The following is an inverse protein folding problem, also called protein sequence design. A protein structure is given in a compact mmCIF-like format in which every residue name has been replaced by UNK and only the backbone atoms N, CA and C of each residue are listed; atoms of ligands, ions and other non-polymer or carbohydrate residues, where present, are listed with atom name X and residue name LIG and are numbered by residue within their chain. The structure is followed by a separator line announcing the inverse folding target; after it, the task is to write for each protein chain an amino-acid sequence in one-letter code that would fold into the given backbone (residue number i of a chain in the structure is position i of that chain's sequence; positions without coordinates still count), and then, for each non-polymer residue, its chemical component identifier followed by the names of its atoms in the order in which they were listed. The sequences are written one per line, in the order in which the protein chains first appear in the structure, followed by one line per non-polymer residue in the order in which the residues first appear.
data_IF_902156301253
#
_entry.id   IF_902156301253
#
_cell.length_a   1.000
_cell.length_b   1.000
_cell.length_c   1.000
_cell.angle_alpha   90.00
_cell.angle_beta   90.00
_cell.angle_gamma   90.00
#
_symmetry.space_group_name_H-M   'P 1'
#
loop_
_entity.id
_entity.type
_entity.pdbx_description
1 polymer ?
#
# COMPACT_ATOMS: atom_id res chain seq x y z
N UNK A 1 -7.02 -2.46 3.90
CA UNK A 1 -6.73 -3.73 2.53
C UNK A 1 -7.24 -5.24 3.00
N UNK A 2 -8.37 -5.94 2.30
CA UNK A 2 -9.09 -7.17 2.80
C UNK A 2 -8.02 -8.22 2.50
N UNK A 3 -7.87 -8.66 3.40
CA UNK A 3 -7.39 -10.51 2.90
C UNK A 3 -8.45 -11.26 2.39
N UNK A 4 -8.06 -12.46 2.24
CA UNK A 4 -9.23 -13.46 1.89
C UNK A 4 -9.48 -14.40 2.72
N UNK A 5 -10.10 -14.62 3.12
CA UNK A 5 -10.51 -15.40 4.63
C UNK A 5 -9.52 -16.46 4.48
N UNK A 6 -8.88 -17.02 3.41
CA UNK A 6 -8.12 -18.42 3.48
C UNK A 6 -6.93 -18.35 4.56
N UNK A 7 -6.40 -16.69 3.57
CA UNK A 7 -5.10 -16.11 4.64
C UNK A 7 -5.35 -15.73 6.00
N UNK A 8 -6.66 -15.23 6.29
CA UNK A 8 -6.93 -14.57 7.62
C UNK A 8 -7.16 -16.02 8.06
N UNK A 9 -7.60 -17.04 8.10
CA UNK A 9 -7.61 -18.21 9.08
C UNK A 9 -6.32 -18.76 9.00
N UNK A 10 -5.63 -19.09 7.96
CA UNK A 10 -4.29 -19.16 7.85
C UNK A 10 -3.71 -19.01 8.97
N UNK A 11 -3.31 -17.28 9.37
CA UNK A 11 -2.82 -16.56 10.05
C UNK A 11 -3.35 -17.15 11.46
N UNK A 12 -4.66 -17.04 12.10
CA UNK A 12 -5.60 -16.89 13.38
C UNK A 12 -5.12 -18.54 13.71
N UNK A 13 -4.48 -19.30 12.48
CA UNK A 13 -4.48 -20.79 12.97
C UNK A 13 -2.87 -20.99 13.65
N UNK A 14 -2.26 -20.52 13.16
CA UNK A 14 -0.55 -19.98 12.86
C UNK A 14 0.18 -18.93 14.00
N UNK A 15 -0.61 -17.79 14.02
CA UNK A 15 0.45 -16.97 14.53
C UNK A 15 0.60 -17.38 17.02
N UNK A 16 -0.87 -18.23 16.74
CA UNK A 16 -0.64 -18.30 18.32
C UNK A 16 0.53 -19.59 18.73
N UNK A 17 0.59 -20.75 17.79
CA UNK A 17 1.63 -21.57 18.15
C UNK A 17 2.84 -21.23 17.86
N UNK A 18 3.66 -20.41 16.67
CA UNK A 18 4.55 -19.20 16.91
C UNK A 18 5.04 -18.61 17.76
N UNK A 19 4.01 -17.96 18.45
CA UNK A 19 4.12 -17.17 19.68
C UNK A 19 4.49 -17.85 20.65
N UNK A 20 4.03 -19.26 20.79
CA UNK A 20 4.15 -20.08 22.15
C UNK A 20 6.12 -20.70 21.32
N UNK A 21 6.33 -21.12 20.46
CA UNK A 21 7.80 -21.28 20.07
C UNK A 21 8.34 -20.33 20.17
N UNK A 22 8.61 -19.00 19.91
CA UNK A 22 9.00 -17.98 20.21
C UNK A 22 9.46 -17.37 21.40
N UNK A 23 8.34 -18.29 22.21
CA UNK A 23 8.55 -17.96 23.99
C UNK A 23 9.76 -18.79 24.61
N UNK A 24 9.73 -20.11 24.34
CA UNK A 24 10.39 -21.26 24.13
C UNK A 24 11.86 -21.17 23.75
N UNK A 25 11.95 -20.89 22.61
CA UNK A 25 13.41 -20.46 21.84
C UNK A 25 13.96 -19.06 22.48
N UNK A 26 13.32 -18.06 22.84
CA UNK A 26 13.71 -17.03 23.77
C UNK A 26 14.10 -17.30 25.13
N UNK A 27 13.40 -18.26 25.73
CA UNK A 27 13.97 -18.52 27.26
C UNK A 27 15.42 -19.79 27.30
N UNK A 28 15.28 -20.31 25.48
CA UNK A 28 16.53 -21.04 25.55
C UNK A 28 17.73 -20.38 24.76
N UNK A 29 17.79 -19.11 24.94
CA UNK A 29 19.03 -18.26 24.06
C UNK A 29 19.21 -18.54 22.75
N UNK A 30 18.38 -19.08 21.94
CA UNK A 30 18.87 -19.98 20.53
C UNK A 30 19.10 -18.73 19.69
N UNK A 31 20.76 -19.85 19.38
CA UNK A 31 21.43 -19.01 18.48
C UNK A 31 20.79 -18.73 17.30
N UNK A 32 21.88 -18.10 16.00
CA UNK A 32 21.05 -17.50 14.70
C UNK A 32 21.16 -18.59 13.85
N UNK A 33 21.69 -19.80 13.76
CA UNK A 33 20.94 -20.81 12.63
C UNK A 33 19.93 -21.55 13.14
N UNK A 34 19.57 -21.58 14.45
CA UNK A 34 18.59 -22.52 14.91
C UNK A 34 17.27 -21.50 14.87
N UNK A 35 17.56 -20.16 15.05
CA UNK A 35 16.67 -18.71 15.03
C UNK A 35 15.95 -18.59 13.68
N UNK A 36 16.94 -18.92 12.76
CA UNK A 36 16.60 -18.97 10.68
C UNK A 36 15.61 -20.17 10.79
N UNK A 37 16.03 -21.07 10.96
CA UNK A 37 15.50 -22.58 10.94
C UNK A 37 13.56 -21.86 11.51
N UNK A 38 13.41 -21.31 12.54
CA UNK A 38 12.24 -20.75 13.05
C UNK A 38 11.73 -19.56 11.72
N UNK A 39 12.37 -18.82 11.56
CA UNK A 39 11.87 -17.83 10.71
C UNK A 39 11.75 -18.56 9.73
N UNK A 40 12.29 -19.05 8.86
CA UNK A 40 11.90 -20.48 7.52
C UNK A 40 10.44 -20.66 7.91
N UNK A 41 10.22 -21.50 9.31
CA UNK A 41 9.26 -22.36 9.61
C UNK A 41 7.65 -21.02 9.12
N UNK A 42 8.05 -20.11 10.02
CA UNK A 42 7.02 -18.65 10.36
C UNK A 42 7.04 -18.44 8.74
N UNK A 43 7.93 -17.79 7.67
CA UNK A 43 7.59 -17.86 6.44
C UNK A 43 6.66 -18.50 5.72
N UNK A 44 6.69 -20.08 5.77
CA UNK A 44 5.85 -21.34 5.28
C UNK A 44 4.48 -20.88 5.92
N UNK A 45 4.37 -21.21 6.99
CA UNK A 45 3.11 -21.42 8.02
C UNK A 45 2.25 -20.44 8.46
N UNK A 46 3.02 -18.71 8.59
CA UNK A 46 1.89 -17.47 8.89
C UNK A 46 2.11 -16.78 7.54
N UNK A 47 3.53 -16.66 6.60
CA UNK A 47 3.10 -16.01 5.92
C UNK A 47 2.93 -16.50 4.44
N UNK A 48 3.29 -17.68 4.27
CA UNK A 48 2.17 -18.77 3.37
C UNK A 48 3.19 -19.02 1.87
N UNK A 49 4.56 -18.72 2.21
CA UNK A 49 5.34 -18.89 1.42
C UNK A 49 5.70 -20.55 0.90
N UNK A 50 6.00 -21.35 -0.02
CA UNK A 50 6.47 -22.19 -0.37
C UNK A 50 7.98 -22.45 0.31
N UNK A 51 8.23 -22.84 1.13
CA UNK A 51 9.05 -23.24 1.89
C UNK A 51 10.41 -23.79 1.21
N UNK A 52 10.20 -24.46 -0.16
CA UNK A 52 11.33 -25.15 -0.74
C UNK A 52 11.66 -24.42 -2.27
N UNK A 53 10.25 -23.73 -2.61
CA UNK A 53 10.60 -23.40 -4.03
C UNK A 53 10.71 -21.87 -3.92
N UNK A 54 10.40 -20.92 -3.20
CA UNK A 54 10.32 -19.25 -2.84
C UNK A 54 10.92 -19.02 -1.91
N UNK A 55 11.78 -19.53 -0.65
CA UNK A 55 12.30 -19.20 0.09
C UNK A 55 13.79 -20.08 -0.15
N UNK A 56 14.93 -18.77 -0.39
CA UNK A 56 16.44 -19.25 -0.58
C UNK A 56 17.36 -19.09 0.28
N UNK A 57 18.09 -19.97 1.02
CA UNK A 57 19.04 -19.68 2.30
C UNK A 57 20.24 -19.06 1.29
N UNK A 58 21.01 -18.45 2.17
CA UNK A 58 22.53 -18.24 2.20
C UNK A 58 22.54 -17.84 0.26
N UNK A 59 21.81 -16.97 0.03
CA UNK A 59 22.31 -16.38 -1.20
C UNK A 59 23.70 -15.11 -1.42
N UNK A 60 24.38 -15.96 -1.52
CA UNK A 60 26.07 -14.87 -2.38
C UNK A 60 25.57 -13.73 -3.58
N UNK A 61 26.68 -13.08 -2.99
CA UNK A 61 26.68 -12.06 -3.95
C UNK A 61 27.72 -11.23 -3.90
N UNK A 62 28.48 -11.03 -4.83
CA UNK A 62 29.74 -10.90 -4.82
C UNK A 62 30.82 -10.97 -3.38
N UNK A 63 30.41 -11.53 -3.13
CA UNK A 63 31.30 -12.18 -1.82
C UNK A 63 30.98 -12.03 -0.37
N UNK A 64 29.43 -11.53 -0.44
CA UNK A 64 29.07 -11.46 0.82
C UNK A 64 27.46 -12.33 1.02
N UNK A 65 26.66 -12.76 1.87
CA UNK A 65 25.22 -13.39 2.12
C UNK A 65 24.37 -12.58 2.39
N UNK A 66 23.01 -12.88 2.24
CA UNK A 66 22.20 -12.84 2.61
C UNK A 66 21.10 -13.89 3.64
N UNK A 67 21.24 -13.83 4.79
CA UNK A 67 20.39 -15.10 5.32
C UNK A 67 19.32 -16.45 4.39
N UNK A 68 18.13 -15.06 3.95
CA UNK A 68 17.43 -15.33 3.30
C UNK A 68 16.56 -14.81 2.73
N UNK A 69 16.28 -15.16 1.57
CA UNK A 69 15.03 -14.15 0.31
C UNK A 69 14.54 -15.23 -0.24
N UNK A 70 13.43 -14.39 -0.52
CA UNK A 70 12.06 -14.30 -0.74
C UNK A 70 11.77 -14.33 -2.66
N UNK A 71 11.39 -15.27 -3.57
CA UNK A 71 11.42 -15.12 -5.11
C UNK A 71 10.00 -16.09 -5.20
N UNK A 72 9.23 -14.84 -5.58
CA UNK A 72 8.02 -15.30 -6.89
C UNK A 72 8.34 -15.78 -7.75
N UNK A 73 8.51 -16.61 -8.69
CA UNK A 73 8.65 -16.80 -9.83
C UNK A 73 10.06 -16.58 -9.83
N UNK A 74 10.41 -15.73 -10.76
CA UNK A 74 11.85 -14.99 -11.55
C UNK A 74 12.17 -13.94 -10.94
N UNK A 75 11.32 -13.21 -9.99
CA UNK A 75 11.29 -12.00 -9.08
C UNK A 75 11.31 -12.27 -7.37
N UNK A 76 12.59 -11.82 -7.17
CA UNK A 76 12.77 -11.70 -5.66
C UNK A 76 12.06 -10.08 -5.14
N UNK A 77 11.55 -11.02 -3.76
CA UNK A 77 10.31 -9.84 -3.29
C UNK A 77 10.83 -9.41 -1.86
N UNK A 78 11.47 -9.92 -0.98
CA UNK A 78 12.34 -9.65 0.18
C UNK A 78 13.63 -10.43 0.10
N UNK A 79 14.29 -9.90 0.60
CA UNK A 79 16.19 -9.94 1.04
C UNK A 79 15.54 -9.68 2.69
N UNK A 80 15.90 -10.96 3.87
CA UNK A 80 15.86 -11.20 4.82
C UNK A 80 16.86 -11.31 5.75
N UNK A 81 17.68 -10.24 6.46
CA UNK A 81 18.77 -10.12 7.46
C UNK A 81 18.26 -11.18 8.59
N UNK A 82 19.15 -12.14 9.25
CA UNK A 82 18.58 -12.55 10.52
C UNK A 82 19.50 -12.59 11.15
N UNK A 83 18.91 -12.59 12.87
CA UNK A 83 19.63 -12.24 14.10
C UNK A 83 19.22 -13.71 14.97
N UNK A 84 20.58 -13.83 15.92
CA UNK A 84 19.79 -15.07 16.99
C UNK A 84 18.67 -14.13 18.01
N UNK A 85 18.02 -15.06 18.13
CA UNK A 85 16.57 -14.66 18.99
C UNK A 85 16.78 -13.37 20.22
N UNK A 86 17.62 -14.15 20.79
CA UNK A 86 17.66 -13.04 21.52
C UNK A 86 18.49 -11.23 21.94
N UNK A 87 18.99 -11.09 20.06
CA UNK A 87 19.98 -9.81 19.79
C UNK A 87 18.51 -8.86 19.58
N UNK A 88 18.96 -8.02 19.97
CA UNK A 88 18.37 -6.15 19.81
C UNK A 88 18.44 -6.07 18.49
N UNK A 89 17.68 -5.65 17.34
CA UNK A 89 17.95 -5.49 16.13
C UNK A 89 18.89 -3.87 16.14
N UNK A 90 19.41 -3.57 15.50
CA UNK A 90 20.23 -1.74 15.25
C UNK A 90 20.54 -2.31 14.11
N UNK A 91 20.30 -0.52 13.21
CA UNK A 91 20.91 -0.28 11.68
C UNK A 91 22.13 -0.91 11.32
N UNK A 92 23.36 -1.18 12.25
CA UNK A 92 24.45 -1.81 11.99
C UNK A 92 24.35 -3.03 11.08
N UNK A 93 23.25 -3.51 11.83
CA UNK A 93 22.33 -5.13 11.08
C UNK A 93 21.97 -4.47 9.74
N UNK A 94 21.38 -3.90 9.68
CA UNK A 94 20.58 -3.37 8.30
C UNK A 94 21.71 -3.30 6.92
N UNK A 95 22.80 -2.61 7.66
CA UNK A 95 23.65 -2.07 6.65
C UNK A 95 24.50 -3.48 5.19
N UNK A 96 24.38 -4.23 5.60
CA UNK A 96 24.70 -5.79 5.34
C UNK A 96 23.62 -6.06 4.24
N UNK A 97 22.23 -5.72 4.48
CA UNK A 97 21.44 -6.29 3.67
C UNK A 97 20.83 -4.71 2.75
N UNK A 98 21.32 -3.72 3.28
CA UNK A 98 21.13 -2.73 2.31
C UNK A 98 22.16 -2.58 1.03
N UNK A 99 23.44 -2.91 1.23
CA UNK A 99 24.30 -3.50 0.06
C UNK A 99 24.10 -4.53 -0.64
N UNK A 100 23.43 -5.18 -0.29
CA UNK A 100 22.91 -6.29 -1.03
C UNK A 100 21.35 -6.05 -2.19
N UNK A 101 21.13 -5.50 -1.30
CA UNK A 101 19.33 -4.94 -1.88
C UNK A 101 19.81 -3.46 -3.19
N UNK A 102 20.94 -2.93 -3.40
CA UNK A 102 21.50 -1.64 -3.69
C UNK A 102 22.20 -2.60 -5.03
N UNK A 103 22.80 -3.99 -4.64
CA UNK A 103 23.53 -4.10 -5.95
C UNK A 103 22.78 -5.34 -6.71
N UNK A 104 21.37 -5.52 -6.52
CA UNK A 104 20.65 -6.70 -7.29
C UNK A 104 19.38 -5.62 -7.79
N UNK A 105 19.26 -4.18 -7.17
CA UNK A 105 18.07 -4.11 -7.25
C UNK A 105 16.83 -4.29 -6.47
N UNK A 106 17.08 -4.75 -5.54
CA UNK A 106 15.85 -5.24 -4.47
C UNK A 106 15.71 -4.58 -3.12
N UNK A 107 14.34 -3.59 -3.72
CA UNK A 107 13.98 -2.25 -2.76
C UNK A 107 13.46 -2.49 -1.31
N UNK A 108 13.06 -4.16 -1.27
CA UNK A 108 12.42 -4.69 0.24
C UNK A 108 13.30 -5.32 0.66
N UNK A 109 13.77 -4.86 2.36
CA UNK A 109 14.38 -5.56 2.83
C UNK A 109 13.45 -5.78 4.52
N UNK A 110 13.82 -7.25 5.20
CA UNK A 110 13.05 -7.58 5.92
C UNK A 110 14.52 -7.95 6.90
N UNK A 111 14.88 -7.05 8.30
CA UNK A 111 15.50 -7.59 9.39
C UNK A 111 14.98 -7.93 10.55
N UNK A 112 15.10 -9.16 11.08
CA UNK A 112 14.29 -9.92 11.97
C UNK A 112 15.15 -11.27 12.81
N UNK A 113 14.90 -10.94 14.14
CA UNK A 113 15.26 -12.36 14.80
C UNK A 113 14.38 -13.40 15.33
N UNK A 114 12.87 -13.09 14.78
CA UNK A 114 11.81 -14.28 14.70
C UNK A 114 11.19 -13.35 15.34
N UNK A 115 11.12 -12.67 16.58
CA UNK A 115 9.86 -11.79 17.68
C UNK A 115 9.72 -10.51 16.76
N UNK A 116 11.03 -9.68 16.64
CA UNK A 116 10.59 -8.17 16.11
C UNK A 116 11.04 -8.76 14.69
N UNK A 117 10.40 -8.02 13.85
CA UNK A 117 9.87 -8.01 12.44
C UNK A 117 10.15 -5.98 12.16
N UNK A 118 11.06 -6.14 11.28
CA UNK A 118 10.95 -4.48 10.90
C UNK A 118 11.36 -4.93 9.16
N UNK A 119 10.39 -4.44 8.70
CA UNK A 119 10.14 -4.15 7.09
C UNK A 119 10.44 -2.45 6.30
N UNK A 120 11.74 -2.56 5.46
CA UNK A 120 12.29 -1.46 5.15
C UNK A 120 12.41 -1.38 4.09
N UNK A 121 11.91 -0.27 3.16
CA UNK A 121 12.25 -0.03 2.05
C UNK A 121 13.10 0.76 1.23
N UNK A 122 13.83 0.22 0.48
CA UNK A 122 15.10 1.12 -0.12
C UNK A 122 15.19 2.27 -0.80
N UNK A 123 15.37 3.13 -1.15
CA UNK A 123 15.80 4.54 -2.31
C UNK A 123 16.90 4.61 -3.02
N UNK A 124 16.82 4.10 -3.81
CA UNK A 124 18.35 4.32 -5.00
C UNK A 124 18.61 5.76 -5.34
N UNK A 125 18.47 6.41 -4.17
CA UNK A 125 19.25 8.29 -4.34
C UNK A 125 20.65 7.36 -4.25
N UNK A 126 21.16 9.04 -4.23
CA UNK A 126 22.84 9.22 -4.02
C UNK A 126 22.97 10.42 -3.22
N UNK A 127 23.19 9.97 -1.40
CA UNK A 127 23.41 8.72 -1.04
C UNK A 127 22.44 7.53 -1.14
N UNK A 128 22.15 6.18 -0.64
CA UNK A 128 21.09 5.24 -1.19
C UNK A 128 20.64 5.57 0.53
N UNK A 129 18.98 5.87 0.61
CA UNK A 129 18.37 6.11 1.88
C UNK A 129 17.51 4.22 1.70
N UNK A 130 16.75 4.76 2.84
CA UNK A 130 15.52 3.82 2.89
C UNK A 130 14.88 4.10 4.24
N UNK A 131 13.36 3.44 4.37
CA UNK A 131 12.41 3.96 5.06
C UNK A 131 12.37 3.17 6.10
N UNK A 132 11.78 2.88 7.19
CA UNK A 132 11.12 1.60 7.88
C UNK A 132 9.65 1.92 7.80
N UNK A 133 8.87 1.07 7.21
CA UNK A 133 7.27 0.84 6.70
C UNK A 133 6.97 0.05 7.61
N UNK A 134 7.32 -0.56 7.92
CA UNK A 134 6.65 -1.56 9.03
C UNK A 134 7.57 -2.21 10.34
N UNK A 135 6.72 -2.15 11.51
CA UNK A 135 7.15 -2.61 12.85
C UNK A 135 6.51 -3.76 13.69
N UNK A 136 6.82 -4.57 13.79
CA UNK A 136 5.95 -5.36 14.76
C UNK A 136 6.29 -6.59 15.38
N UNK A 137 6.12 -6.67 16.59
CA UNK A 137 6.54 -8.24 17.52
C UNK A 137 5.21 -9.02 17.53
N UNK A 138 6.41 -10.41 16.52
CA UNK A 138 5.13 -11.55 16.01
C UNK A 138 4.67 -12.03 17.45
N UNK A 139 5.68 -12.07 18.51
CA UNK A 139 5.43 -13.06 20.33
C UNK A 139 3.71 -12.23 20.86
N UNK A 140 3.74 -11.02 20.26
CA UNK A 140 2.70 -9.98 21.04
C UNK A 140 1.67 -9.15 20.08
N UNK A 141 1.55 -9.70 19.03
CA UNK A 141 0.77 -9.30 18.20
C UNK A 141 -0.11 -9.63 17.85
N UNK A 142 -1.52 -8.89 17.91
CA UNK A 142 -3.02 -8.72 18.21
C UNK A 142 -3.53 -8.88 17.09
N UNK A 143 -4.26 -10.10 16.71
CA UNK A 143 -5.32 -10.57 15.57
C UNK A 143 -6.65 -9.87 15.18
N UNK A 144 -6.38 -9.30 16.48
CA UNK A 144 -7.94 -8.13 16.80
C UNK A 144 -7.99 -6.87 16.44
N UNK A 145 -5.97 -6.39 16.46
CA UNK A 145 -6.01 -4.75 15.85
C UNK A 145 -5.77 -4.89 14.21
N UNK A 146 -6.42 -4.00 14.08
CA UNK A 146 -6.27 -4.02 12.30
C UNK A 146 -5.09 -3.57 11.76
N UNK A 147 -4.55 -2.69 12.68
CA UNK A 147 -2.79 -2.40 12.30
C UNK A 147 -1.87 -2.98 12.83
N UNK A 148 -2.29 -3.72 13.56
CA UNK A 148 -1.12 -5.16 13.77
C UNK A 148 -1.66 -6.39 12.66
N UNK A 149 -2.64 -6.50 12.47
CA UNK A 149 -2.58 -6.99 10.97
C UNK A 149 -2.68 -6.35 9.53
N UNK A 150 -2.63 -5.43 9.43
CA UNK A 150 -2.27 -4.58 8.53
C UNK A 150 -0.35 -4.35 8.20
N UNK A 151 0.36 -4.43 8.98
CA UNK A 151 1.70 -4.71 9.05
C UNK A 151 1.96 -5.87 9.30
N UNK A 152 1.15 -7.30 9.49
CA UNK A 152 1.86 -8.27 9.45
C UNK A 152 1.19 -9.04 7.63
N UNK A 153 0.46 -8.13 7.39
CA UNK A 153 -0.37 -8.82 5.96
C UNK A 153 0.89 -8.24 4.73
N UNK A 154 1.39 -7.02 5.10
CA UNK A 154 2.64 -6.71 4.02
C UNK A 154 3.67 -7.60 3.92
N UNK A 155 3.82 -8.91 4.64
CA UNK A 155 4.71 -9.73 4.40
C UNK A 155 4.40 -11.01 3.80
N UNK A 156 2.71 -10.78 3.88
CA UNK A 156 2.29 -12.41 3.54
C UNK A 156 2.29 -12.62 2.03
N UNK A 157 2.49 -13.66 1.45
CA UNK A 157 2.59 -13.61 -0.30
C UNK A 157 1.06 -13.38 -1.03
N UNK A 158 0.05 -13.68 -0.38
CA UNK A 158 -0.89 -13.11 -0.60
C UNK A 158 -1.01 -11.49 -0.70
N UNK A 159 -0.26 -10.63 0.04
CA UNK A 159 -0.36 -9.08 0.31
C UNK A 159 0.40 -8.63 -0.63
N UNK A 160 2.11 -9.56 -0.99
CA UNK A 160 2.86 -9.48 -1.62
C UNK A 160 2.53 -9.21 -3.38
N UNK A 161 2.02 -10.21 -3.64
CA UNK A 161 0.83 -10.44 -4.86
C UNK A 161 0.07 -9.23 -5.18
N UNK A 162 -0.82 -8.84 -3.79
CA UNK A 162 -1.63 -7.61 -4.42
C UNK A 162 -1.36 -6.34 -4.02
N UNK A 163 0.20 -6.20 -3.96
CA UNK A 163 1.03 -5.00 -3.64
C UNK A 163 0.47 -4.13 -1.98
N UNK A 164 0.15 -5.00 -0.99
CA UNK A 164 -0.33 -4.65 0.19
C UNK A 164 1.01 -3.54 0.48
N UNK A 165 2.20 -3.78 0.64
CA UNK A 165 3.76 -3.16 0.97
C UNK A 165 3.84 -2.29 0.28
N UNK A 166 3.56 -1.40 -1.05
CA UNK A 166 3.49 -0.43 -1.88
C UNK A 166 2.53 0.33 -1.32
N UNK A 167 1.03 -0.32 -1.27
CA UNK A 167 0.14 0.77 -0.60
C UNK A 167 0.40 1.21 0.99
N UNK A 168 1.11 0.60 1.68
CA UNK A 168 1.17 0.64 3.37
C UNK A 168 2.67 1.87 2.70
N UNK A 169 3.49 1.45 2.00
CA UNK A 169 4.58 2.54 1.97
C UNK A 169 3.83 3.84 2.01
N UNK A 170 3.44 4.09 0.80
CA UNK A 170 2.52 5.17 0.22
C UNK A 170 1.78 5.78 1.12
N UNK A 171 0.87 4.87 2.07
CA UNK A 171 -0.05 5.57 3.06
C UNK A 171 1.28 6.03 3.79
N UNK A 172 1.94 5.78 4.39
CA UNK A 172 3.12 6.36 5.20
C UNK A 172 3.67 7.73 5.08
N UNK A 173 3.96 7.79 3.71
CA UNK A 173 4.43 8.53 3.00
C UNK A 173 3.18 10.30 2.78
N UNK A 174 2.26 9.91 2.54
CA UNK A 174 0.89 10.63 2.62
C UNK A 174 0.23 10.91 3.57
N UNK A 175 0.23 9.78 4.80
CA UNK A 175 -0.43 10.31 6.16
C UNK A 175 0.49 10.18 7.32
N UNK A 176 1.25 11.43 7.38
CA UNK A 176 2.14 11.90 8.63
C UNK A 176 2.04 12.94 8.66
N UNK A 177 2.60 13.14 10.42
CA UNK A 177 2.27 14.35 11.24
C UNK A 177 2.73 15.82 10.10
N UNK A 178 3.77 15.52 9.24
CA UNK A 178 4.54 16.77 8.55
C UNK A 178 3.88 17.03 7.34
N UNK A 179 2.95 15.80 6.84
CA UNK A 179 1.82 16.48 5.60
C UNK A 179 1.08 16.83 6.63
N UNK A 180 0.60 16.35 7.33
CA UNK A 180 -0.88 16.68 8.43
C UNK A 180 -0.38 18.79 8.40
N UNK A 181 0.73 19.06 8.71
CA UNK A 181 1.19 20.19 9.22
C UNK A 181 1.14 21.12 8.20
N UNK A 182 1.77 20.48 7.01
CA UNK A 182 1.87 21.05 5.63
C UNK A 182 0.48 21.53 5.33
N UNK A 183 -0.47 20.59 5.52
CA UNK A 183 -2.01 20.35 4.56
C UNK A 183 -2.81 21.53 5.59
N UNK A 184 -2.67 21.41 6.80
CA UNK A 184 -3.23 22.82 7.90
C UNK A 184 -2.98 23.93 7.66
N UNK A 185 -1.85 24.29 6.73
CA UNK A 185 -1.17 25.68 6.43
C UNK A 185 -1.48 25.85 5.03
N UNK A 186 -2.18 24.82 4.22
CA UNK A 186 -2.30 25.12 2.75
C UNK A 186 -3.45 26.37 2.53
N UNK A 187 -3.78 26.79 1.50
CA UNK A 187 -4.66 27.70 1.10
C UNK A 187 -6.20 27.53 1.01
N UNK A 188 -6.18 26.07 0.95
CA UNK A 188 -7.65 25.02 0.62
C UNK A 188 -7.80 25.49 2.46
N UNK A 189 -7.02 24.81 3.20
CA UNK A 189 -7.66 24.60 4.38
C UNK A 189 -7.66 25.53 5.09
N UNK A 190 -7.18 26.54 4.99
CA UNK A 190 -6.66 28.06 5.66
C UNK A 190 -8.02 28.80 5.25
N UNK A 191 -8.63 28.71 3.98
CA UNK A 191 -9.68 29.11 3.57
C UNK A 191 -11.08 28.67 3.95
N UNK A 192 -10.89 27.74 4.54
CA UNK A 192 -12.11 26.87 5.20
C UNK A 192 -12.28 27.03 6.47
N UNK A 193 -11.04 27.40 7.29
CA UNK A 193 -10.82 28.10 8.99
C UNK A 193 -11.41 29.20 8.66
N UNK A 194 -10.84 30.48 7.74
CA UNK A 194 -11.04 32.00 7.99
C UNK A 194 -12.82 31.90 7.68
N UNK A 195 -13.54 31.11 6.85
CA UNK A 195 -14.98 30.87 6.46
C UNK A 195 -15.80 30.92 7.76
N UNK A 196 -14.81 29.76 8.54
CA UNK A 196 -15.81 29.06 9.84
C UNK A 196 -15.63 30.45 10.52
N UNK A 197 -14.60 31.31 10.64
CA UNK A 197 -14.04 31.72 11.55
C UNK A 197 -15.14 33.17 11.80
N UNK A 198 -15.10 33.33 10.49
CA UNK A 198 -16.19 34.65 9.51
C UNK A 198 -17.75 34.49 10.33
N UNK A 199 -18.42 33.07 10.75
CA UNK A 199 -19.40 32.74 11.38
C UNK A 199 -19.84 33.02 12.70
N UNK A 200 -18.73 32.46 13.08
CA UNK A 200 -18.49 33.07 14.67
C UNK A 200 -18.17 34.74 14.63
N UNK A 201 -17.38 35.04 14.23
CA UNK A 201 -17.45 36.60 14.77
C UNK A 201 -18.15 37.78 13.50
N UNK A 202 -19.25 37.72 13.61
CA UNK A 202 -19.78 38.34 12.91
C UNK A 202 -19.05 40.06 13.08
N UNK A 203 -19.29 40.25 11.30
CA UNK A 203 -18.96 41.39 11.23
C UNK A 203 -17.78 41.91 11.21
N UNK A 204 -16.57 41.02 11.53
CA UNK A 204 -15.11 40.91 11.96
C UNK A 204 -14.53 40.86 10.49
N UNK A 205 -13.52 41.70 9.97
CA UNK A 205 -12.86 41.19 9.09
C UNK A 205 -11.41 40.21 8.91
N UNK A 206 -11.41 39.41 8.96
CA UNK A 206 -10.47 38.15 8.87
C UNK A 206 -9.46 37.88 7.87
N UNK A 207 -8.36 37.69 7.26
CA UNK A 207 -7.33 37.86 6.60
C UNK A 207 -6.58 36.40 6.92
N UNK A 208 -6.36 35.87 5.43
CA UNK A 208 -5.26 34.71 5.51
C UNK A 208 -4.23 34.47 6.34
N UNK A 209 -3.56 35.52 6.18
CA UNK A 209 -1.82 35.56 7.12
C UNK A 209 -2.65 35.50 8.18
N UNK A 210 -3.51 36.51 9.29
CA UNK A 210 -3.98 36.10 10.29
C UNK A 210 -4.11 34.42 10.64
N UNK A 211 -4.92 33.71 9.85
CA UNK A 211 -5.19 32.50 10.42
C UNK A 211 -3.77 31.51 10.35
N UNK A 212 -2.92 32.12 9.23
CA UNK A 212 -1.62 31.07 9.19
C UNK A 212 -1.03 31.04 10.00
N UNK A 213 -0.85 32.58 10.51
CA UNK A 213 -0.02 33.19 11.99
C UNK A 213 -0.40 32.29 13.28
N UNK A 214 -2.07 32.47 13.54
CA UNK A 214 -2.48 31.51 14.43
C UNK A 214 -2.17 30.06 14.65
N UNK A 215 -2.61 29.38 13.36
CA UNK A 215 -2.49 28.22 13.28
C UNK A 215 -0.57 27.72 13.18
N UNK A 216 0.38 28.60 12.55
CA UNK A 216 1.56 28.30 12.94
C UNK A 216 2.28 28.95 14.18
N UNK A 217 2.02 29.65 15.05
CA UNK A 217 2.50 30.04 16.48
C UNK A 217 1.97 29.61 17.81
N UNK A 218 0.43 29.26 17.14
CA UNK A 218 -0.48 28.65 18.67
C UNK A 218 -0.74 27.38 18.54
N UNK A 219 -0.96 26.48 17.10
CA UNK A 219 -1.49 25.76 17.21
C UNK A 219 -0.33 24.07 16.90
N UNK A 220 0.31 24.64 15.89
CA UNK A 220 1.33 23.59 15.43
C UNK A 220 2.54 23.55 15.96
N UNK A 221 2.85 22.71 16.31
CA UNK A 221 3.98 22.61 17.12
C UNK A 221 5.23 22.68 16.75
N UNK A 222 6.73 23.50 16.72
CA UNK A 222 7.51 23.68 15.93
C UNK A 222 8.12 22.75 15.41
N UNK A 223 8.28 21.52 15.82
CA UNK A 223 9.02 20.52 15.00
C UNK A 223 8.12 19.79 14.32
N UNK A 224 6.95 20.11 13.99
CA UNK A 224 6.50 19.68 12.48
C UNK A 224 6.53 21.02 11.22
N UNK A 225 7.17 22.24 11.90
CA UNK A 225 7.63 23.28 10.76
C UNK A 225 8.72 23.33 9.83
N UNK A 226 10.21 22.79 11.48
CA UNK A 226 11.34 22.81 11.06
C UNK A 226 11.71 21.68 10.74
N UNK A 227 13.02 22.12 9.38
CA UNK A 227 13.44 20.72 8.89
C UNK A 227 13.52 20.00 7.38
N UNK A 228 14.19 18.99 7.55
CA UNK A 228 13.78 18.56 6.01
C UNK A 228 12.64 17.70 6.03
N UNK A 229 12.48 17.06 7.03
CA UNK A 229 10.94 16.15 6.31
C UNK A 229 9.47 17.14 6.25
N UNK A 230 9.81 18.19 7.51
CA UNK A 230 8.56 19.62 7.05
C UNK A 230 8.85 20.31 5.49
N UNK A 231 10.02 20.21 5.39
CA UNK A 231 10.09 21.15 3.93
C UNK A 231 9.76 20.39 2.85
N UNK A 232 10.48 19.24 3.02
CA UNK A 232 9.75 18.31 2.22
C UNK A 232 8.05 17.91 1.81
N UNK A 233 7.56 17.77 2.76
CA UNK A 233 6.39 17.70 3.29
C UNK A 233 5.40 18.73 2.55
N UNK A 234 6.26 20.06 2.45
CA UNK A 234 5.08 21.62 1.91
C UNK A 234 5.63 21.33 0.79
N UNK A 235 6.74 20.82 0.33
CA UNK A 235 7.08 20.91 -1.53
C UNK A 235 6.10 20.08 -1.57
N UNK A 236 5.82 18.59 -0.89
CA UNK A 236 4.92 17.71 -1.88
C UNK A 236 3.50 18.21 -1.77
N UNK A 237 2.81 18.30 -0.89
CA UNK A 237 1.80 19.63 -0.74
C UNK A 237 1.59 20.48 -1.77
N UNK A 238 2.29 21.36 -1.98
CA UNK A 238 2.36 22.31 -3.07
C UNK A 238 2.34 22.12 -4.34
N UNK A 239 3.23 20.76 -4.68
CA UNK A 239 3.16 20.19 -6.03
C UNK A 239 1.72 19.74 -6.06
N UNK A 240 1.48 19.06 -5.09
CA UNK A 240 -0.14 18.68 -5.27
C UNK A 240 -1.19 19.67 -5.94
N UNK A 241 -1.07 20.54 -5.20
CA UNK A 241 -2.37 22.04 -5.40
C UNK A 241 -1.93 21.99 -6.69
N UNK A 242 -0.73 22.37 -7.52
CA UNK A 242 -0.54 22.99 -8.22
C UNK A 242 -0.85 21.72 -9.31
N UNK A 243 -0.87 20.28 -8.61
CA UNK A 243 -1.24 19.56 -10.13
C UNK A 243 -2.72 19.68 -10.78
N UNK A 244 -3.37 19.21 -9.52
CA UNK A 244 -5.19 19.77 -9.11
C UNK A 244 -5.60 21.04 -9.96
N UNK A 245 -4.97 22.29 -10.26
CA UNK A 245 -5.43 23.16 -10.69
C UNK A 245 -5.25 23.32 -11.99
N UNK A 246 -4.26 22.61 -12.34
CA UNK A 246 -4.33 22.48 -13.78
C UNK A 246 -4.95 21.57 -14.62
N UNK A 247 -5.64 20.53 -13.80
CA UNK A 247 -6.89 19.57 -14.35
C UNK A 247 -8.20 20.71 -15.08
N UNK A 248 -8.90 21.05 -15.78
CA UNK A 248 -10.04 21.29 -16.42
C UNK A 248 -10.84 20.32 -15.36
N UNK A 249 -11.64 21.09 -14.57
CA UNK A 249 -13.03 20.45 -14.35
C UNK A 249 -14.22 20.54 -15.23
N UNK A 250 -14.58 18.92 -15.20
CA UNK A 250 -15.39 18.29 -15.75
C UNK A 250 -16.81 19.44 -15.64
N UNK A 251 -16.72 20.15 -16.90
CA UNK A 251 -17.93 21.11 -17.15
C UNK A 251 -19.35 19.79 -16.50
N UNK A 252 -19.90 20.56 -16.05
CA UNK A 252 -21.67 20.34 -15.43
C UNK A 252 -22.18 19.68 -16.45
N UNK A 253 -22.47 18.40 -17.01
CA UNK A 253 -23.33 18.60 -18.27
C UNK A 253 -24.60 19.47 -18.51
N UNK A 254 -24.77 20.49 -18.97
CA UNK A 254 -25.81 21.48 -19.28
C UNK A 254 -27.08 20.85 -19.49
N UNK A 255 -28.58 21.00 -19.02
CA UNK A 255 -29.45 20.16 -19.10
C UNK A 255 -29.82 20.30 -21.27
N UNK A 256 -30.27 19.57 -21.57
CA UNK A 256 -30.29 19.78 -23.08
C UNK A 256 -31.88 20.17 -23.02
N UNK A 257 -32.22 21.67 -23.56
CA UNK A 257 -32.95 22.22 -23.96
C UNK A 257 -33.88 20.67 -25.38
N UNK A 258 -34.83 20.40 -24.78
CA UNK A 258 -35.69 19.51 -25.84
C UNK A 258 -36.21 20.48 -27.15
N UNK A 259 -35.91 20.26 -28.56
CA UNK A 259 -36.39 20.58 -29.50
C UNK A 259 -37.56 20.49 -29.68
N UNK A 260 -38.38 21.40 -29.82
CA UNK A 260 -39.87 21.12 -30.03
C UNK A 260 -39.82 20.40 -31.23
N UNK A 261 -41.08 19.77 -31.12
CA UNK A 261 -41.46 18.67 -32.17
C UNK A 261 -42.24 19.44 -33.54
N UNK A 262 -41.58 19.61 -34.30
CA UNK A 262 -42.01 19.79 -35.82
C UNK A 262 -42.52 18.53 -36.03
N UNK A 263 -44.16 18.61 -36.72
CA UNK A 263 -45.13 17.71 -37.35
C UNK A 263 -43.85 17.42 -38.36
N UNK A 264 -44.25 16.23 -38.60
CA UNK A 264 -43.96 15.27 -39.88
C UNK A 264 -45.57 14.78 -40.45
N UNK A 265 -45.75 14.56 -41.40
CA UNK A 265 -47.16 14.48 -41.82
C UNK A 265 -47.37 13.10 -42.16
N UNK A 266 -48.83 12.93 -42.12
CA UNK A 266 -48.95 11.29 -41.67
C UNK A 266 -48.52 10.48 -43.31
N UNK A 267 -48.05 9.29 -43.33
CA UNK A 267 -48.46 8.29 -44.56
C UNK A 267 -50.20 7.50 -44.41
N UNK A 268 -49.66 7.48 -46.02
CA UNK A 268 -51.18 6.59 -46.14
C UNK A 268 -51.18 5.07 -45.87
N UNK A 269 -52.61 4.80 -45.42
CA UNK A 269 -52.42 3.52 -45.33
C UNK A 269 -52.59 2.03 -46.43
N UNK A 270 -51.75 2.81 -47.57
CA UNK A 270 -51.58 1.88 -48.48
C UNK A 270 -49.54 1.50 -48.34
N UNK A 271 -48.62 1.92 -47.42
CA UNK A 271 -47.71 1.71 -47.68
C UNK A 271 -47.28 0.54 -46.50
N UNK A 272 -48.37 0.79 -45.26
CA UNK A 272 -48.13 -0.64 -44.89
C UNK A 272 -48.57 -2.14 -45.03
N UNK A 273 -48.99 -2.41 -46.00
CA UNK A 273 -48.89 -3.74 -46.91
C UNK A 273 -48.26 -3.94 -47.47
N UNK A 274 -47.22 -3.63 -47.63
CA UNK A 274 -46.24 -4.28 -48.41
C UNK A 274 -44.92 -4.29 -47.93
N UNK A 275 -44.51 -4.42 -46.11
CA UNK A 275 -44.11 -4.48 -45.49
C UNK A 275 -43.98 -5.98 -44.60
N UNK A 276 -45.11 -6.81 -44.72
CA UNK A 276 -45.54 -8.13 -44.54
C UNK A 276 -45.05 -9.30 -44.62
N UNK A 277 -44.80 -9.35 -46.52
CA UNK A 277 -44.62 -10.03 -47.45
C UNK A 277 -43.46 -10.42 -47.82
N UNK A 278 -42.43 -10.48 -46.49
CA UNK A 278 -41.17 -10.54 -46.88
C UNK A 278 -40.05 -12.00 -45.93
N UNK A 279 -41.05 -11.90 -44.88
CA UNK A 279 -40.35 -13.39 -44.27
C UNK A 279 -41.19 -14.17 -44.12
N UNK A 280 -40.95 -15.11 -45.36
CA UNK A 280 -41.61 -16.28 -45.39
C UNK A 280 -40.92 -17.41 -46.36
N UNK A 281 -39.51 -17.71 -45.72
CA UNK A 281 -39.11 -18.84 -46.26
C UNK A 281 -37.93 -19.84 -45.82
N UNK A 282 -37.97 -20.60 -44.88
CA UNK A 282 -37.04 -21.54 -44.41
C UNK A 282 -36.78 -22.58 -45.77
N UNK A 283 -35.29 -23.11 -46.32
CA UNK A 283 -35.13 -24.23 -46.20
C UNK A 283 -34.36 -25.02 -44.79
N UNK A 284 -34.98 -26.25 -44.89
CA UNK A 284 -34.10 -27.49 -44.06
C UNK A 284 -32.83 -28.16 -45.02
N UNK A 285 -32.17 -28.50 -44.35
CA UNK A 285 -30.97 -30.16 -44.76
C UNK A 285 -29.71 -29.50 -44.70
N UNK A 286 -28.79 -30.49 -43.90
CA UNK A 286 -28.66 -32.13 -44.04
C UNK A 286 -28.29 -32.36 -43.23
N UNK A 287 -27.69 -33.27 -41.94
CA UNK A 287 -26.25 -33.87 -41.66
C UNK A 287 -25.99 -35.11 -42.60
N UNK A 288 -25.10 -35.53 -42.69
CA UNK A 288 -24.36 -37.17 -42.79
C UNK A 288 -23.21 -36.87 -41.82
N UNK A 289 -22.49 -38.65 -41.40
CA UNK A 289 -22.68 -39.30 -40.68
C UNK A 289 -21.15 -39.35 -40.32
N UNK A 290 -21.35 -39.95 -39.02
CA UNK A 290 -20.07 -40.71 -38.49
C UNK A 290 -19.49 -42.31 -39.30
N UNK A 291 -18.15 -42.26 -39.49
CA UNK A 291 -17.60 -43.79 -39.31
C UNK A 291 -16.10 -42.80 -39.44
N UNK A 292 -14.73 -43.49 -38.58
CA UNK A 292 -14.77 -44.83 -38.63
C UNK A 292 -13.79 -44.19 -37.42
#
# INVERSE_FOLDING_TARGET
MKITKKTEDRIKASVPKFQKVLGIAKDRDLNESDTVSIITDILAEVFGYDKYLEVTSELAIRGTYCDLAIKIGDKFQYLIECKAIGTELKEAHLRQAIGYGANKGIQWIILTNGIDWQVYRLRFEQPIAWDLVARFDLSTISLKNERDLERLVIVTKEGVEKGAREDLYEKTQCVNRFVAGALILSDAVVSVLKREFKKLADGISIEDAEVVALLRDGVLRRDLLDGEEAEAAMAKVNKHFKQTAKKPTPKKPTPAVAPEASAAPAMSLSDQMLAEAATATTPMESQPPTQS
#
